data_IF_032281855685
#
_entry.id   IF_032281855685
#
_cell.length_a   1.000
_cell.length_b   1.000
_cell.length_c   1.000
_cell.angle_alpha   90.00
_cell.angle_beta   90.00
_cell.angle_gamma   90.00
#
_symmetry.space_group_name_H-M   'P 1'
#
loop_
_entity.id
_entity.type
_entity.pdbx_description
1 polymer ?
#
# COMPACT_ATOMS: atom_id res chain seq x y z
N UNK A 1 1.51 16.28 -24.82
CA UNK A 1 1.42 17.34 -23.35
C UNK A 1 1.64 15.62 -22.50
N UNK A 2 2.61 14.83 -22.52
CA UNK A 2 2.26 14.29 -21.94
C UNK A 2 3.93 13.72 -20.87
N UNK A 3 4.64 13.71 -21.75
CA UNK A 3 6.30 14.03 -21.04
C UNK A 3 6.16 15.05 -19.81
N UNK A 4 5.89 16.18 -19.86
CA UNK A 4 5.90 16.65 -18.41
C UNK A 4 5.50 16.69 -17.37
N UNK A 5 3.95 15.63 -17.44
CA UNK A 5 2.83 15.29 -16.00
C UNK A 5 3.83 14.08 -16.24
N UNK A 6 4.41 13.10 -16.62
CA UNK A 6 5.28 12.12 -16.26
C UNK A 6 6.47 12.38 -15.58
N UNK A 7 7.30 13.63 -15.59
CA UNK A 7 8.23 13.50 -15.00
C UNK A 7 8.15 14.66 -13.72
N UNK A 8 6.72 15.19 -13.62
CA UNK A 8 6.12 15.42 -12.26
C UNK A 8 6.15 14.48 -11.72
N UNK A 9 4.71 13.82 -11.95
CA UNK A 9 4.61 12.13 -11.42
C UNK A 9 6.17 11.50 -10.50
N UNK A 10 7.07 11.33 -11.59
CA UNK A 10 8.68 10.92 -10.86
C UNK A 10 9.06 11.63 -9.98
N UNK A 11 9.15 13.13 -10.34
CA UNK A 11 9.92 13.64 -9.27
C UNK A 11 9.33 13.71 -7.86
N UNK A 12 7.52 13.83 -7.47
CA UNK A 12 7.05 13.59 -7.07
C UNK A 12 6.86 12.29 -6.17
N UNK A 13 7.18 10.70 -6.85
CA UNK A 13 7.24 10.28 -6.42
C UNK A 13 8.68 9.82 -5.71
N UNK A 14 9.85 10.37 -6.20
CA UNK A 14 10.93 10.49 -5.68
C UNK A 14 10.85 11.44 -4.34
N UNK A 15 10.52 12.25 -4.20
CA UNK A 15 10.25 13.12 -3.12
C UNK A 15 9.57 12.58 -1.92
N UNK A 16 8.38 11.35 -2.29
CA UNK A 16 7.65 11.55 -1.16
C UNK A 16 8.17 9.69 -0.74
N UNK A 17 8.89 8.96 -1.19
CA UNK A 17 9.27 7.75 -1.24
C UNK A 17 10.11 7.25 0.11
N UNK A 18 10.99 8.40 0.13
CA UNK A 18 12.26 8.60 1.55
C UNK A 18 11.31 8.56 2.78
N UNK A 19 10.46 10.01 2.89
CA UNK A 19 9.62 10.20 4.11
C UNK A 19 8.45 9.45 4.28
N UNK A 20 7.87 9.07 3.28
CA UNK A 20 6.79 7.84 3.66
C UNK A 20 7.30 6.49 4.00
N UNK A 21 7.90 6.01 3.56
CA UNK A 21 9.16 4.86 3.87
C UNK A 21 9.18 5.31 5.66
N UNK A 22 9.89 6.40 5.50
CA UNK A 22 10.24 6.64 7.02
C UNK A 22 9.43 6.49 8.39
N UNK A 23 7.85 7.11 7.74
CA UNK A 23 7.03 6.81 8.48
C UNK A 23 6.59 5.77 8.92
N UNK A 24 5.99 4.93 8.12
CA UNK A 24 5.92 3.86 7.68
C UNK A 24 6.81 2.73 8.78
N UNK A 25 8.29 3.11 8.98
CA UNK A 25 8.81 2.10 9.81
C UNK A 25 9.02 2.84 11.03
N UNK A 26 8.19 3.98 11.65
CA UNK A 26 8.66 4.71 13.04
C UNK A 26 7.48 3.94 13.49
N UNK A 27 6.55 4.13 12.65
CA UNK A 27 4.94 3.39 13.46
C UNK A 27 5.12 1.98 13.52
N UNK A 28 5.54 1.29 12.77
CA UNK A 28 5.94 -0.46 13.00
C UNK A 28 6.94 -0.62 14.43
N UNK A 29 7.96 0.43 14.11
CA UNK A 29 8.64 -0.21 15.23
C UNK A 29 8.04 0.95 16.66
N UNK A 30 7.07 1.47 16.57
CA UNK A 30 6.14 1.40 17.94
C UNK A 30 5.39 0.33 18.23
N UNK A 31 5.04 -0.39 17.06
CA UNK A 31 3.96 -1.11 17.25
C UNK A 31 4.55 -2.64 17.69
N UNK A 32 5.95 -2.75 17.03
CA UNK A 32 7.29 -3.82 17.72
C UNK A 32 7.24 -3.83 19.15
N UNK A 33 7.54 -2.26 19.59
CA UNK A 33 7.68 -2.31 21.33
C UNK A 33 6.40 -2.33 21.73
N UNK A 34 5.06 -2.15 21.80
CA UNK A 34 4.13 -2.14 22.15
C UNK A 34 3.52 -3.81 22.17
N UNK A 35 4.07 -4.85 21.26
CA UNK A 35 3.52 -6.21 21.10
C UNK A 35 4.62 -6.78 22.11
N UNK A 36 3.54 -7.73 22.55
CA UNK A 36 4.86 -9.10 23.00
C UNK A 36 5.88 -9.39 21.83
N UNK A 37 6.61 -9.94 21.78
CA UNK A 37 8.06 -10.05 20.88
C UNK A 37 7.23 -11.72 20.28
N UNK A 38 7.60 -11.58 18.89
CA UNK A 38 6.52 -12.47 17.61
C UNK A 38 7.70 -14.05 17.99
N UNK A 39 7.02 -14.76 18.01
CA UNK A 39 8.33 -16.40 17.67
C UNK A 39 8.46 -16.13 16.17
N UNK A 40 9.95 -16.77 16.26
CA UNK A 40 10.17 -17.19 15.26
C UNK A 40 9.66 -18.73 14.48
N UNK A 41 8.87 -19.88 15.32
CA UNK A 41 8.24 -20.78 15.06
C UNK A 41 7.09 -20.63 14.16
N UNK A 42 6.52 -21.23 13.05
CA UNK A 42 5.14 -21.18 12.66
C UNK A 42 4.38 -21.30 13.70
N UNK A 43 4.71 -22.74 14.20
CA UNK A 43 3.55 -23.22 14.86
C UNK A 43 3.66 -22.32 16.65
N UNK A 44 4.31 -21.89 17.21
CA UNK A 44 4.65 -20.80 18.26
C UNK A 44 4.03 -19.61 17.68
N UNK A 45 3.46 -19.12 16.38
CA UNK A 45 3.31 -17.82 16.33
C UNK A 45 1.44 -18.15 16.49
N UNK A 46 0.85 -19.32 16.14
CA UNK A 46 -0.62 -19.60 16.14
C UNK A 46 -0.86 -19.13 17.24
N UNK A 47 -0.20 -20.20 18.50
CA UNK A 47 -0.08 -20.24 19.76
C UNK A 47 -0.40 -18.22 20.89
N UNK A 48 1.05 -17.71 20.18
CA UNK A 48 0.80 -16.47 20.33
C UNK A 48 -0.02 -15.69 20.28
N UNK A 49 -0.39 -15.62 18.43
CA UNK A 49 -1.77 -15.04 18.21
C UNK A 49 -3.08 -15.16 18.82
N UNK A 50 -3.24 -16.37 19.13
CA UNK A 50 -4.33 -16.73 20.18
C UNK A 50 -4.48 -16.49 21.85
N UNK A 51 -3.16 -16.13 22.33
CA UNK A 51 -3.00 -15.27 23.45
C UNK A 51 -2.84 -14.07 23.51
N UNK A 52 -3.25 -12.88 22.38
CA UNK A 52 -3.34 -11.70 22.94
C UNK A 52 -4.70 -11.05 22.27
N UNK A 53 -5.12 -10.40 22.94
CA UNK A 53 -6.46 -9.34 23.18
C UNK A 53 -6.93 -8.87 21.71
N UNK A 54 -8.53 -8.45 21.57
CA UNK A 54 -8.15 -8.60 20.09
C UNK A 54 -7.89 -6.93 19.33
N UNK A 55 -7.74 -6.13 20.76
CA UNK A 55 -6.74 -5.28 19.73
C UNK A 55 -5.01 -5.22 19.88
N UNK A 56 -4.99 -6.32 20.46
CA UNK A 56 -3.38 -6.59 20.01
C UNK A 56 -3.68 -7.58 19.06
N UNK A 57 -4.44 -8.31 18.35
CA UNK A 57 -4.33 -8.60 17.43
C UNK A 57 -4.32 -8.01 15.84
N UNK A 58 -5.29 -6.70 16.32
CA UNK A 58 -5.49 -5.56 15.30
C UNK A 58 -3.81 -4.97 14.82
N UNK A 59 -3.22 -4.55 15.97
CA UNK A 59 -2.30 -3.90 16.00
C UNK A 59 -0.85 -5.24 15.14
N UNK A 60 -0.87 -6.17 15.46
CA UNK A 60 -0.12 -7.40 15.11
C UNK A 60 -0.65 -7.10 13.28
N UNK A 61 -1.68 -7.28 12.99
CA UNK A 61 -2.23 -7.46 11.77
C UNK A 61 -1.60 -6.32 10.84
N UNK A 62 -2.12 -4.88 11.51
CA UNK A 62 -1.46 -3.15 11.00
C UNK A 62 0.44 -3.15 11.04
N UNK A 63 0.80 -4.03 11.88
CA UNK A 63 2.59 -3.94 12.03
C UNK A 63 2.74 -4.92 10.71
N UNK A 64 2.20 -6.11 10.48
CA UNK A 64 2.36 -7.01 9.25
C UNK A 64 2.25 -6.51 7.77
N UNK A 65 1.21 -5.60 7.69
CA UNK A 65 0.74 -4.54 6.75
C UNK A 65 1.81 -3.51 6.50
N UNK A 66 2.78 -3.07 7.36
CA UNK A 66 3.30 -1.80 7.65
C UNK A 66 4.64 -2.32 7.11
N UNK A 67 4.84 -3.61 7.45
CA UNK A 67 6.49 -4.28 7.27
C UNK A 67 5.85 -4.75 5.53
N UNK A 68 5.19 -5.10 5.31
CA UNK A 68 4.88 -5.12 3.96
C UNK A 68 5.02 -3.98 2.55
N UNK A 69 4.57 -3.29 3.48
CA UNK A 69 4.08 -1.71 2.48
C UNK A 69 5.75 -1.41 3.03
N UNK A 70 6.64 -1.23 3.94
CA UNK A 70 7.69 -1.03 3.94
C UNK A 70 9.45 -1.99 2.72
N UNK A 71 8.60 -3.29 2.66
CA UNK A 71 9.32 -3.96 2.27
C UNK A 71 9.27 -3.29 0.72
N UNK A 72 7.82 -3.38 0.15
CA UNK A 72 7.65 -3.03 -1.30
C UNK A 72 8.00 -1.46 -1.72
N UNK A 73 7.69 -0.44 -0.54
CA UNK A 73 9.03 0.73 -1.04
C UNK A 73 10.21 0.41 -1.25
N UNK A 74 10.98 -0.80 -0.45
CA UNK A 74 12.51 -1.12 -0.82
C UNK A 74 12.53 -2.11 -2.19
N UNK A 75 11.95 -2.58 -2.99
CA UNK A 75 11.87 -3.22 -3.74
C UNK A 75 11.72 -4.93 -3.80
N UNK A 76 10.48 -5.28 -2.63
CA UNK A 76 10.49 -6.03 -2.48
C UNK A 76 8.84 -6.61 -2.26
N UNK A 77 8.39 -7.18 -3.67
CA UNK A 77 6.45 -6.81 -3.95
C UNK A 77 5.95 -7.64 -2.71
N UNK A 78 4.90 -6.79 -1.93
CA UNK A 78 4.05 -7.05 -1.11
C UNK A 78 2.66 -7.54 -2.03
N UNK A 79 2.27 -8.71 -1.41
CA UNK A 79 1.06 -9.20 -1.89
C UNK A 79 -0.03 -7.89 -1.89
N UNK A 80 -0.76 -8.16 -2.65
CA UNK A 80 -2.20 -7.22 -3.00
C UNK A 80 -1.70 -5.88 -4.04
N UNK A 81 -0.17 -5.91 -3.97
CA UNK A 81 0.20 -4.65 -5.08
C UNK A 81 0.98 -4.86 -6.20
N UNK A 82 0.36 -3.98 -7.16
CA UNK A 82 1.23 -3.92 -8.08
C UNK A 82 3.29 -3.84 -8.16
N UNK A 83 3.56 -4.70 -8.51
CA UNK A 83 4.99 -5.04 -8.65
C UNK A 83 6.09 -4.14 -8.90
N UNK A 84 5.36 -2.99 -10.13
CA UNK A 84 5.74 -1.74 -10.34
C UNK A 84 5.00 -0.83 -9.74
N UNK A 85 4.60 -0.84 -9.02
CA UNK A 85 3.68 0.43 -8.55
C UNK A 85 4.77 1.06 -7.67
N UNK A 86 5.61 2.48 -7.78
CA UNK A 86 6.46 2.56 -6.76
C UNK A 86 6.19 3.09 -5.58
N UNK A 87 4.98 3.74 -5.28
CA UNK A 87 4.23 4.21 -4.20
C UNK A 87 3.04 4.08 -4.19
N UNK A 88 2.88 2.81 -3.47
CA UNK A 88 1.11 2.83 -3.75
C UNK A 88 -0.04 3.66 -2.98
N UNK A 89 -0.92 3.94 -3.17
CA UNK A 89 -1.63 4.69 -2.22
C UNK A 89 -1.73 4.04 -0.82
N UNK A 90 -2.29 2.96 -0.59
CA UNK A 90 -2.17 2.60 0.96
C UNK A 90 -0.87 2.96 1.69
N UNK A 91 0.24 3.76 0.98
CA UNK A 91 1.77 3.90 2.30
C UNK A 91 1.14 5.02 2.17
N UNK A 92 1.18 5.70 1.34
CA UNK A 92 0.21 7.40 1.68
C UNK A 92 -0.51 7.42 2.70
N UNK A 93 -1.76 6.90 2.78
CA UNK A 93 -3.02 6.55 3.66
C UNK A 93 -2.46 6.45 5.03
N UNK A 94 -1.39 5.16 5.09
CA UNK A 94 -0.64 4.96 6.48
C UNK A 94 0.17 5.78 7.08
N UNK A 95 0.96 6.61 5.75
CA UNK A 95 1.84 8.02 6.34
C UNK A 95 1.18 9.00 6.73
N UNK A 96 -0.22 9.12 6.40
CA UNK A 96 -0.87 10.18 5.94
C UNK A 96 -1.04 10.94 7.98
N UNK A 97 -0.98 11.75 8.50
CA UNK A 97 -1.17 12.12 10.08
C UNK A 97 0.06 11.79 11.22
N UNK A 98 1.16 10.95 10.34
CA UNK A 98 2.33 10.96 10.82
C UNK A 98 3.79 11.18 9.99
N UNK A 99 4.01 12.25 9.23
CA UNK A 99 4.41 12.71 8.35
C UNK A 99 4.53 14.73 8.99
N UNK A 100 5.61 14.96 8.48
CA UNK A 100 5.64 16.31 8.48
C UNK A 100 4.49 17.28 7.59
N UNK A 101 4.17 18.55 8.33
CA UNK A 101 3.07 19.49 7.24
C UNK A 101 3.66 19.34 5.60
N UNK A 102 5.19 19.83 5.51
CA UNK A 102 5.46 19.45 4.24
C UNK A 102 5.34 18.53 3.51
N UNK A 103 5.91 17.13 4.06
CA UNK A 103 5.72 16.04 3.29
C UNK A 103 3.64 15.72 3.10
N UNK A 104 2.72 16.10 4.38
CA UNK A 104 1.56 15.78 3.96
C UNK A 104 1.10 17.31 2.90
N UNK A 105 1.45 18.00 2.22
CA UNK A 105 1.48 18.67 0.94
C UNK A 105 1.99 18.30 -0.11
N UNK A 106 2.87 17.58 -0.21
CA UNK A 106 3.28 16.55 -0.94
C UNK A 106 2.43 15.02 -1.19
N UNK A 107 1.96 14.77 -0.15
CA UNK A 107 0.78 13.77 -0.58
C UNK A 107 -0.30 14.26 -0.93
N UNK A 108 -1.35 15.19 -0.70
CA UNK A 108 -1.89 15.98 -0.99
C UNK A 108 -1.60 16.18 -2.71
N UNK A 109 -0.52 16.40 -2.97
CA UNK A 109 -0.72 16.71 -4.35
C UNK A 109 -0.48 15.72 -5.41
N UNK A 110 0.42 14.50 -4.87
CA UNK A 110 0.46 13.41 -5.38
C UNK A 110 -0.92 12.69 -5.89
N UNK A 111 -1.85 12.99 -4.64
CA UNK A 111 -3.51 12.35 -4.63
C UNK A 111 -4.01 13.15 -6.10
N UNK A 112 -3.69 14.08 -5.43
CA UNK A 112 -4.85 15.12 -6.78
C UNK A 112 -4.06 15.09 -8.05
N UNK A 113 -2.87 14.77 -8.50
CA UNK A 113 -2.31 14.49 -9.52
C UNK A 113 -2.97 13.21 -10.49
N UNK A 114 -3.80 13.51 -12.05
CA UNK A 114 -4.14 12.09 -12.55
C UNK A 114 -3.00 11.22 -12.46
N UNK A 115 -3.53 9.98 -12.14
CA UNK A 115 -2.90 8.35 -12.25
C UNK A 115 -3.42 8.16 -13.68
N UNK A 116 -2.70 7.84 -14.43
CA UNK A 116 -2.56 7.66 -15.42
C UNK A 116 -3.52 5.99 -15.17
N UNK A 117 -4.75 5.65 -15.27
CA UNK A 117 -5.79 4.35 -14.94
C UNK A 117 -4.90 4.24 -16.22
N UNK A 118 -4.06 3.16 -16.78
CA UNK A 118 -4.22 2.19 -17.63
C UNK A 118 -5.40 1.52 -17.75
N UNK A 119 -6.13 1.46 -18.97
CA UNK A 119 -7.69 1.12 -18.97
C UNK A 119 -7.70 -0.43 -18.62
N UNK A 120 -8.21 -0.83 -17.12
CA UNK A 120 -8.82 -1.26 -17.27
C UNK A 120 -9.75 -1.28 -18.42
N UNK A 121 -9.83 -2.12 -19.58
CA UNK A 121 -10.50 -2.10 -20.85
C UNK A 121 -11.96 -2.88 -20.20
N UNK A 122 -13.56 -1.80 -20.24
CA UNK A 122 -14.40 -2.70 -19.68
C UNK A 122 -14.65 -4.07 -20.62
N UNK A 123 -14.63 -4.64 -19.57
CA UNK A 123 -15.31 -5.94 -20.42
C UNK A 123 -16.57 -6.10 -20.76
N UNK A 124 -16.64 -5.33 -22.21
CA UNK A 124 -17.55 -4.92 -22.72
C UNK A 124 -18.73 -6.54 -22.63
N UNK A 125 -19.68 -5.72 -22.38
CA UNK A 125 -20.36 -7.51 -22.12
C UNK A 125 -20.52 -8.41 -22.93
N UNK A 126 -20.38 -9.34 -22.77
CA UNK A 126 -20.41 -10.47 -23.35
C UNK A 126 -22.20 -10.64 -23.97
N UNK A 127 -22.97 -9.92 -24.54
CA UNK A 127 -24.22 -9.97 -25.11
C UNK A 127 -24.90 -11.01 -25.45
N UNK A 128 -25.10 -12.07 -24.67
CA UNK A 128 -25.78 -13.14 -25.33
C UNK A 128 -26.92 -12.82 -25.75
N UNK A 129 -26.79 -12.31 -27.04
CA UNK A 129 -27.82 -11.97 -28.17
C UNK A 129 -27.12 -12.03 -29.53
N UNK A 130 -26.94 -12.98 -30.24
CA UNK A 130 -27.11 -13.09 -31.27
C UNK A 130 -27.03 -15.35 -31.70
N UNK A 131 -28.31 -15.39 -30.80
CA UNK A 131 -28.39 -16.62 -31.94
C UNK A 131 -29.64 -16.26 -33.18
N UNK A 132 -29.34 -16.87 -34.18
CA UNK A 132 -30.10 -16.63 -35.72
C UNK A 132 -31.44 -17.69 -35.09
N UNK A 133 -32.53 -17.06 -35.84
CA UNK A 133 -34.14 -17.42 -35.65
C UNK A 133 -33.60 -18.59 -36.43
N UNK A 134 -33.82 -19.76 -36.03
CA UNK A 134 -34.12 -21.09 -37.06
C UNK A 134 -35.60 -21.21 -37.54
N UNK A 135 -35.30 -20.88 -38.96
CA UNK A 135 -36.26 -21.61 -39.78
C UNK A 135 -36.42 -23.05 -40.01
#
# INVERSE_FOLDING_TARGET
>A
MTATVETASDSLTSALRLPVWKALADRAEALRRALPARPDDAAERWHWWQGMTGEQQRRAALLEHLDALCGHLTGRPALGYAAHDPLPLAALEEADGFTSEPVAELIAAYRAAPRDSEGGQPLDALQPSQMPARV
#
